data_IF_560588693760
#
_entry.id   IF_560588693760
#
_cell.length_a   1.000
_cell.length_b   1.000
_cell.length_c   1.000
_cell.angle_alpha   90.00
_cell.angle_beta   90.00
_cell.angle_gamma   90.00
#
_symmetry.space_group_name_H-M   'P 1'
#
loop_
_entity.id
_entity.type
_entity.pdbx_description
1 polymer ?
#
# COMPACT_ATOMS: atom_id res chain seq x y z
N UNK A 1 -19.93 3.96 16.51
CA UNK A 1 -19.75 2.79 15.44
C UNK A 1 -19.48 3.49 14.12
N UNK A 2 -18.17 3.91 13.37
CA UNK A 2 -18.36 4.37 11.84
C UNK A 2 -19.02 3.57 10.84
N UNK A 3 -20.17 4.02 10.39
CA UNK A 3 -20.50 3.33 8.82
C UNK A 3 -19.35 3.13 8.36
N UNK A 4 -19.51 1.54 7.42
CA UNK A 4 -18.57 1.34 6.41
C UNK A 4 -18.67 2.67 5.44
N UNK A 5 -18.01 3.13 5.08
CA UNK A 5 -17.97 4.33 3.51
C UNK A 5 -18.17 3.75 2.76
N UNK A 6 -18.89 4.15 1.94
CA UNK A 6 -19.14 3.53 0.89
C UNK A 6 -18.13 2.72 0.05
N UNK A 7 -18.15 1.17 -0.44
CA UNK A 7 -17.07 0.59 -1.12
C UNK A 7 -16.29 1.48 -2.25
N UNK A 8 -15.15 1.98 -1.59
CA UNK A 8 -14.27 2.91 -2.38
C UNK A 8 -14.04 2.31 -4.05
N UNK A 9 -13.90 1.14 -4.43
CA UNK A 9 -14.13 0.89 -5.77
C UNK A 9 -15.64 1.42 -6.57
N UNK A 10 -16.45 1.85 -6.22
CA UNK A 10 -17.62 2.32 -6.65
C UNK A 10 -17.10 4.29 -6.90
N UNK A 11 -16.17 4.80 -5.96
CA UNK A 11 -15.88 6.43 -6.10
C UNK A 11 -15.71 6.45 -7.63
N UNK A 12 -16.39 7.26 -8.32
CA UNK A 12 -16.10 8.10 -9.51
C UNK A 12 -14.33 7.54 -9.74
N UNK A 13 -13.68 8.47 -9.33
CA UNK A 13 -12.40 8.87 -9.06
C UNK A 13 -11.26 7.18 -9.03
N UNK A 14 -11.82 6.30 -8.46
CA UNK A 14 -10.93 5.13 -8.10
C UNK A 14 -11.41 4.30 -9.30
N UNK A 15 -12.57 3.96 -9.58
CA UNK A 15 -13.24 3.61 -10.42
C UNK A 15 -12.54 3.88 -12.37
N UNK A 16 -11.68 4.59 -12.33
CA UNK A 16 -11.42 5.66 -13.43
C UNK A 16 -9.79 5.00 -13.62
N UNK A 17 -8.99 4.39 -12.27
CA UNK A 17 -8.20 4.08 -12.48
C UNK A 17 -8.32 1.98 -12.16
N UNK A 18 -9.07 1.54 -12.12
CA UNK A 18 -9.42 0.11 -12.40
C UNK A 18 -8.92 -0.67 -13.81
N UNK A 19 -8.90 0.77 -15.21
CA UNK A 19 -9.13 -0.21 -16.63
C UNK A 19 -7.66 0.31 -16.12
N UNK A 20 -7.01 0.84 -16.46
CA UNK A 20 -5.45 1.84 -16.15
C UNK A 20 -4.30 1.17 -15.39
N UNK A 21 -4.79 0.52 -14.65
CA UNK A 21 -4.11 -0.44 -13.65
C UNK A 21 -4.31 -2.28 -14.19
N UNK A 22 -5.19 -2.18 -15.55
CA UNK A 22 -5.37 -3.73 -15.71
C UNK A 22 -4.26 -3.96 -16.14
N UNK A 23 -3.48 -6.04 -16.16
CA UNK A 23 -2.61 -6.11 -16.27
C UNK A 23 -2.31 -6.53 -17.99
N UNK A 24 -3.69 -6.65 -18.85
CA UNK A 24 -3.42 -6.68 -20.02
C UNK A 24 -2.95 -5.44 -21.15
N UNK A 25 -2.60 -3.94 -20.35
CA UNK A 25 -2.80 -2.87 -20.47
C UNK A 25 -1.26 -2.41 -20.26
N UNK A 26 -0.13 -3.29 -19.28
CA UNK A 26 1.15 -3.25 -19.30
C UNK A 26 0.85 -1.80 -18.42
N UNK A 27 0.70 -1.94 -17.23
CA UNK A 27 0.24 -1.36 -16.63
C UNK A 27 1.22 -0.05 -15.96
N UNK A 28 1.66 1.61 -16.33
CA UNK A 28 2.93 2.36 -15.76
C UNK A 28 2.82 2.09 -14.05
N UNK A 29 3.49 1.83 -13.71
CA UNK A 29 3.57 2.24 -11.92
C UNK A 29 2.78 3.23 -11.39
N UNK A 30 3.14 4.48 -12.61
CA UNK A 30 2.53 5.49 -11.60
C UNK A 30 1.47 5.70 -11.51
N UNK A 31 0.50 5.06 -12.59
CA UNK A 31 -0.79 4.76 -12.52
C UNK A 31 -1.37 3.73 -11.31
N UNK A 32 -0.41 3.08 -10.66
CA UNK A 32 -1.21 2.02 -9.76
C UNK A 32 -0.59 3.11 -8.64
N UNK A 33 0.35 4.19 -8.27
CA UNK A 33 0.65 4.56 -7.63
C UNK A 33 -0.23 5.66 -7.34
N UNK A 34 -1.08 6.39 -8.08
CA UNK A 34 -1.92 7.26 -8.34
C UNK A 34 -3.66 6.71 -7.56
N UNK A 35 -3.93 5.41 -8.05
CA UNK A 35 -4.49 4.21 -7.17
C UNK A 35 -4.37 4.28 -5.66
N UNK A 36 -3.29 3.43 -5.29
CA UNK A 36 -2.91 3.91 -4.00
C UNK A 36 -2.86 5.10 -3.10
N UNK A 37 -2.58 6.06 -3.58
CA UNK A 37 -2.85 7.42 -3.38
C UNK A 37 -4.00 7.85 -2.64
N UNK A 38 -4.48 7.78 -4.21
CA UNK A 38 -6.41 8.56 -3.99
C UNK A 38 -7.21 7.05 -2.77
N UNK A 39 -6.91 5.71 -2.67
CA UNK A 39 -7.31 5.15 -2.11
C UNK A 39 -7.22 5.42 -0.98
N UNK A 40 -5.95 5.70 -0.19
CA UNK A 40 -5.36 6.36 1.08
C UNK A 40 -5.84 7.16 1.71
N UNK A 41 -5.69 8.15 0.44
CA UNK A 41 -6.42 9.52 0.97
C UNK A 41 -8.13 9.95 1.10
N UNK A 42 -8.98 8.66 0.71
CA UNK A 42 -10.40 8.42 1.04
C UNK A 42 -10.22 7.92 2.63
N UNK A 43 -9.25 7.30 3.02
CA UNK A 43 -9.48 6.52 4.54
C UNK A 43 -8.65 7.57 5.37
N UNK A 44 -7.79 8.06 4.81
CA UNK A 44 -6.85 9.34 5.80
C UNK A 44 -6.62 10.54 5.56
N UNK A 45 -8.02 10.93 5.67
CA UNK A 45 -8.41 12.53 4.70
C UNK A 45 -7.36 13.64 5.46
N UNK A 46 -6.94 15.18 4.95
CA UNK A 46 -5.91 16.22 5.28
C UNK A 46 -6.93 16.23 6.96
N UNK A 47 -7.98 16.79 6.91
CA UNK A 47 -8.80 16.98 7.76
C UNK A 47 -8.81 16.25 8.98
N UNK A 48 -8.43 15.02 9.03
CA UNK A 48 -8.07 13.98 10.26
C UNK A 48 -6.49 14.14 10.99
N UNK A 49 -5.95 14.97 10.18
CA UNK A 49 -4.63 15.49 10.13
C UNK A 49 -3.57 14.24 9.70
N UNK A 50 -3.45 13.85 8.58
CA UNK A 50 -2.79 13.05 7.92
C UNK A 50 -2.73 13.69 6.51
N UNK A 51 -1.24 13.14 5.73
CA UNK A 51 -1.34 13.16 4.74
C UNK A 51 -0.44 12.21 3.82
N UNK A 52 -1.00 12.28 2.66
CA UNK A 52 -0.45 10.69 1.65
C UNK A 52 0.59 11.57 0.58
N UNK A 53 1.54 11.28 1.10
CA UNK A 53 3.18 11.41 0.06
C UNK A 53 2.82 10.22 -0.99
N UNK A 54 3.32 11.09 -2.64
CA UNK A 54 3.79 9.87 -3.48
C UNK A 54 5.51 10.14 -3.36
N UNK A 55 5.83 8.69 -3.67
CA UNK A 55 7.26 8.69 -3.53
C UNK A 55 8.40 9.12 -2.38
N UNK A 56 7.64 8.75 -1.27
CA UNK A 56 8.00 8.89 0.34
C UNK A 56 9.61 9.29 0.46
N UNK A 57 10.21 10.44 0.30
CA UNK A 57 11.63 10.37 0.32
C UNK A 57 11.78 9.70 2.10
N UNK A 58 12.64 8.55 2.42
CA UNK A 58 12.66 7.89 3.28
C UNK A 58 13.88 9.13 3.68
N UNK A 59 14.67 9.72 3.42
CA UNK A 59 15.62 10.29 3.39
C UNK A 59 16.19 11.34 2.72
N UNK A 60 16.61 12.28 3.05
CA UNK A 60 17.21 13.58 1.92
C UNK A 60 19.05 13.47 2.62
N UNK A 61 20.14 13.43 1.42
CA UNK A 61 20.04 13.38 -0.21
C UNK A 61 19.73 12.12 -0.78
N UNK A 62 19.64 10.79 -0.47
CA UNK A 62 19.37 10.06 -1.14
C UNK A 62 17.41 9.35 -1.40
N UNK A 63 17.61 9.05 -2.62
CA UNK A 63 16.23 8.83 -3.32
C UNK A 63 16.28 7.25 -2.76
N UNK A 64 15.67 6.46 -1.33
CA UNK A 64 14.79 5.54 -1.13
C UNK A 64 13.15 5.78 -1.45
N UNK A 65 13.01 5.12 -2.37
CA UNK A 65 11.50 5.93 -2.67
C UNK A 65 10.63 4.51 -2.66
N UNK A 66 9.91 4.51 -1.40
CA UNK A 66 8.63 4.09 -1.19
C UNK A 66 7.50 4.85 -2.31
N UNK A 67 6.46 3.85 -2.64
CA UNK A 67 5.94 4.37 -3.78
C UNK A 67 4.74 5.40 -3.34
N UNK A 68 4.00 4.82 -2.18
CA UNK A 68 3.16 5.73 -1.39
C UNK A 68 3.44 5.91 0.34
N UNK A 69 3.25 6.42 0.77
CA UNK A 69 3.21 6.61 2.22
C UNK A 69 1.87 7.75 2.59
N UNK A 70 1.73 7.14 4.21
CA UNK A 70 0.79 8.11 4.91
C UNK A 70 1.94 8.90 6.08
N UNK A 71 1.30 9.71 6.10
CA UNK A 71 1.96 10.61 7.18
C UNK A 71 0.77 11.03 8.31
N UNK A 72 1.23 11.54 9.43
CA UNK A 72 0.58 12.27 10.74
C UNK A 72 1.45 13.13 11.25
N UNK A 73 0.59 13.96 11.85
CA UNK A 73 1.37 14.96 12.70
C UNK A 73 0.77 14.95 14.66
N UNK A 74 1.82 14.64 15.08
CA UNK A 74 2.37 14.14 16.33
C UNK A 74 2.85 14.91 17.28
N UNK A 75 2.56 15.56 18.39
CA UNK A 75 3.78 16.45 19.26
C UNK A 75 5.09 16.50 19.07
N UNK A 76 5.28 15.40 18.65
CA UNK A 76 7.00 15.41 18.70
C UNK A 76 7.72 15.56 16.85
N UNK A 77 6.59 15.98 15.91
CA UNK A 77 6.83 16.23 14.55
C UNK A 77 6.01 15.41 13.57
N UNK A 78 6.52 15.38 12.50
CA UNK A 78 5.24 14.80 11.73
C UNK A 78 6.48 12.94 11.55
N UNK A 79 5.51 12.39 11.33
CA UNK A 79 5.72 11.07 11.05
C UNK A 79 5.56 9.80 10.19
N UNK A 80 5.91 9.00 9.50
CA UNK A 80 5.74 8.07 8.60
C UNK A 80 4.11 6.90 9.83
N UNK A 81 3.03 6.86 8.93
CA UNK A 81 2.11 5.67 10.09
C UNK A 81 1.89 4.72 8.92
N UNK A 82 2.00 4.71 7.36
CA UNK A 82 1.71 3.60 6.55
C UNK A 82 2.79 3.88 5.32
N UNK A 83 3.47 2.46 5.49
CA UNK A 83 4.14 2.48 4.13
C UNK A 83 3.21 1.81 3.04
N UNK A 84 3.66 2.12 1.42
CA UNK A 84 3.25 1.04 0.53
C UNK A 84 4.09 0.75 -0.32
N UNK A 85 4.16 -0.50 -0.58
CA UNK A 85 5.00 -0.90 -1.87
C UNK A 85 3.96 -1.64 -2.88
N UNK A 86 4.18 -1.04 -3.94
CA UNK A 86 3.21 -1.12 -4.65
C UNK A 86 3.38 -1.42 -6.00
N UNK A 87 2.86 -2.98 -6.49
CA UNK A 87 3.56 -3.54 -7.94
C UNK A 87 2.26 -3.66 -8.75
N UNK A 88 2.85 -3.77 -9.92
CA UNK A 88 1.78 -4.20 -11.47
C UNK A 88 1.71 -5.70 -10.88
N UNK A 89 0.77 -6.58 -11.81
CA UNK A 89 0.75 -8.14 -12.27
C UNK A 89 1.88 -8.58 -12.19
N UNK A 90 2.63 -9.90 -11.93
CA UNK A 90 3.36 -10.21 -12.54
C UNK A 90 3.46 -10.63 -14.24
N UNK A 91 3.55 -10.84 -14.99
CA UNK A 91 3.91 -11.69 -15.98
C UNK A 91 2.85 -12.59 -16.18
N UNK A 92 2.63 -13.32 -15.46
CA UNK A 92 2.26 -14.91 -15.30
C UNK A 92 1.17 -14.86 -14.06
N UNK A 93 -0.28 -14.61 -14.72
CA UNK A 93 -1.28 -14.38 -13.32
C UNK A 93 -2.64 -15.60 -13.90
N UNK A 94 -1.90 -17.02 -13.94
CA UNK A 94 -2.72 -17.94 -13.77
C UNK A 94 -3.23 -18.27 -12.49
N UNK A 95 -4.31 -19.11 -12.69
CA UNK A 95 -4.94 -19.11 -11.20
C UNK A 95 -4.33 -20.02 -9.66
N UNK A 96 -3.91 -18.83 -8.92
CA UNK A 96 -2.83 -19.27 -7.89
C UNK A 96 -1.63 -18.47 -8.22
N UNK A 97 -1.34 -17.89 -8.99
CA UNK A 97 -0.20 -17.08 -9.26
C UNK A 97 0.81 -16.88 -7.78
N UNK A 98 -0.54 -16.26 -7.35
CA UNK A 98 -0.21 -15.41 -5.75
C UNK A 98 0.71 -16.63 -4.69
N UNK A 99 0.51 -17.72 -4.84
CA UNK A 99 1.49 -18.65 -4.39
C UNK A 99 2.98 -18.94 -4.83
N UNK A 100 2.91 -18.36 -5.92
CA UNK A 100 4.37 -18.74 -6.33
C UNK A 100 4.70 -17.59 -6.77
N UNK A 101 4.11 -16.40 -6.77
CA UNK A 101 5.28 -15.32 -7.16
C UNK A 101 5.86 -15.08 -5.65
N UNK A 102 7.27 -14.41 -6.12
CA UNK A 102 8.59 -14.18 -5.02
C UNK A 102 8.27 -12.81 -4.26
N UNK A 103 7.22 -13.19 -3.02
CA UNK A 103 7.06 -12.34 -2.50
C UNK A 103 8.28 -11.67 -1.05
N UNK A 104 8.70 -12.21 -0.93
CA UNK A 104 10.13 -12.35 -0.08
C UNK A 104 10.91 -10.68 -0.50
N UNK A 105 11.44 -11.08 -2.05
CA UNK A 105 11.71 -9.37 -2.62
C UNK A 105 10.73 -8.03 -1.97
N UNK A 106 9.74 -7.69 -2.51
CA UNK A 106 8.87 -6.74 -2.49
C UNK A 106 9.22 -6.64 -0.56
N UNK A 107 8.56 -8.01 -0.19
CA UNK A 107 8.58 -7.79 1.43
C UNK A 107 9.78 -7.15 2.20
N UNK A 108 10.82 -7.18 1.68
CA UNK A 108 12.15 -6.87 2.58
C UNK A 108 12.40 -5.65 1.91
N UNK A 109 11.84 -5.03 0.64
CA UNK A 109 11.89 -4.18 0.43
C UNK A 109 11.00 -3.01 1.43
N UNK A 110 9.65 -3.59 1.47
CA UNK A 110 8.69 -2.75 2.39
C UNK A 110 9.14 -2.76 3.72
N UNK A 111 9.96 -3.67 4.24
CA UNK A 111 10.61 -3.58 5.73
C UNK A 111 11.42 -2.80 5.78
N UNK A 112 12.81 -2.98 4.75
CA UNK A 112 13.49 -1.66 4.39
C UNK A 112 13.36 0.08 4.65
N UNK A 113 12.07 -0.10 4.03
CA UNK A 113 11.88 1.45 4.71
C UNK A 113 11.07 1.37 5.29
N UNK A 114 10.38 1.13 6.27
CA UNK A 114 9.79 0.56 7.49
C UNK A 114 11.23 0.81 8.29
N UNK A 115 11.96 0.19 8.29
CA UNK A 115 13.12 0.42 9.04
C UNK A 115 13.61 1.30 9.09
N UNK A 116 13.86 2.03 7.90
CA UNK A 116 14.65 3.31 7.53
C UNK A 116 13.46 4.42 7.88
N UNK A 117 12.29 5.21 7.75
CA UNK A 117 11.25 5.90 7.76
C UNK A 117 11.32 6.00 9.60
N UNK A 118 11.64 4.69 10.27
CA UNK A 118 11.98 4.69 11.88
C UNK A 118 12.71 5.58 12.56
N UNK A 119 14.31 5.22 11.99
CA UNK A 119 15.50 5.80 12.08
C UNK A 119 15.78 6.91 12.00
N UNK A 120 14.65 7.66 10.81
CA UNK A 120 14.65 9.10 10.80
C UNK A 120 13.85 10.00 11.13
N UNK A 121 12.38 9.17 11.09
CA UNK A 121 11.22 10.06 12.08
C UNK A 121 10.97 9.96 13.46
N UNK A 122 11.89 8.89 13.73
CA UNK A 122 11.66 8.50 14.92
C UNK A 122 10.68 6.89 15.09
N UNK A 123 10.86 6.42 16.37
CA UNK A 123 10.09 5.11 16.63
C UNK A 123 8.99 5.69 17.78
N UNK A 124 8.34 6.25 17.52
CA UNK A 124 7.21 7.15 18.21
C UNK A 124 5.46 6.80 18.50
N UNK A 125 5.46 5.66 17.24
CA UNK A 125 4.22 4.78 17.05
C UNK A 125 4.52 3.17 16.27
N UNK A 126 3.66 2.24 16.33
CA UNK A 126 3.69 1.86 15.53
C UNK A 126 2.94 1.70 13.99
N UNK A 127 3.89 1.68 13.52
CA UNK A 127 4.08 1.77 11.61
C UNK A 127 3.36 0.19 10.43
N UNK A 128 2.71 0.23 9.98
CA UNK A 128 1.70 -0.15 8.85
C UNK A 128 2.53 -0.30 7.40
N UNK A 129 2.73 -1.65 7.03
CA UNK A 129 3.10 -1.68 5.77
C UNK A 129 2.23 -2.16 4.93
N UNK A 130 2.05 -2.49 3.79
CA UNK A 130 1.24 -2.66 2.41
C UNK A 130 2.02 -2.80 1.34
N UNK A 131 1.95 -4.26 1.00
CA UNK A 131 2.70 -4.81 0.16
C UNK A 131 1.24 -5.09 -0.94
N UNK A 132 1.32 -4.35 -2.32
CA UNK A 132 0.29 -4.86 -3.09
C UNK A 132 1.07 -5.41 -4.22
N UNK A 133 0.52 -6.52 -5.04
CA UNK A 133 0.70 -7.04 -6.05
C UNK A 133 -0.16 -7.61 -6.95
N UNK A 134 -0.51 -6.70 -8.18
CA UNK A 134 -1.80 -6.89 -9.00
C UNK A 134 -3.28 -7.02 -8.05
N UNK A 135 -3.83 -7.59 -7.74
CA UNK A 135 -4.98 -7.56 -7.32
C UNK A 135 -4.73 -8.20 -5.37
N UNK A 136 -3.67 -8.63 -4.90
CA UNK A 136 -3.46 -9.17 -3.84
C UNK A 136 -2.58 -8.12 -3.06
N UNK A 137 -2.86 -8.17 -1.48
CA UNK A 137 -2.56 -7.38 -0.59
C UNK A 137 -2.34 -7.73 0.46
N UNK A 138 -0.73 -7.68 1.37
CA UNK A 138 -0.55 -8.39 2.36
C UNK A 138 -0.06 -7.51 3.67
N UNK A 139 -0.61 -7.49 4.25
CA UNK A 139 -0.13 -6.22 5.70
C UNK A 139 0.85 -6.82 6.18
N UNK A 140 1.39 -5.48 7.10
CA UNK A 140 2.83 -5.70 7.71
C UNK A 140 2.33 -5.15 8.90
N UNK A 141 2.88 -5.07 10.25
CA UNK A 141 3.20 -4.48 11.20
C UNK A 141 4.27 -4.34 12.12
N UNK A 142 5.08 -2.85 12.27
CA UNK A 142 6.03 -2.37 13.02
C UNK A 142 5.73 -2.23 14.17
N UNK A 143 5.67 -2.74 15.33
CA UNK A 143 5.97 -2.17 16.43
C UNK A 143 6.30 -1.45 17.16
N UNK A 144 5.86 -0.22 17.65
CA UNK A 144 6.56 0.76 18.58
C UNK A 144 7.68 0.16 20.12
N UNK A 145 6.97 -0.86 20.05
CA UNK A 145 7.48 -1.48 22.03
C UNK A 145 8.49 -2.81 21.55
N UNK A 146 8.60 -3.35 20.16
CA UNK A 146 9.93 -4.01 20.25
C UNK A 146 10.45 -3.56 18.40
N UNK A 147 11.62 -3.56 18.99
CA UNK A 147 12.56 -3.56 17.55
C UNK A 147 13.08 -4.46 17.07
N UNK A 148 12.44 -5.69 17.17
CA UNK A 148 12.64 -7.05 16.73
C UNK A 148 11.35 -7.53 15.69
N UNK A 149 11.39 -7.49 14.53
CA UNK A 149 11.40 -7.44 13.28
C UNK A 149 9.53 -7.34 12.86
N UNK A 150 9.51 -7.48 11.43
CA UNK A 150 7.97 -7.16 11.22
C UNK A 150 7.01 -8.03 11.07
N UNK A 151 5.95 -8.49 11.90
CA UNK A 151 4.88 -9.55 12.24
C UNK A 151 4.07 -9.19 10.52
N UNK A 152 4.15 -10.64 9.67
CA UNK A 152 2.78 -10.22 9.20
C UNK A 152 1.77 -10.95 8.97
N UNK A 153 0.73 -10.21 8.84
CA UNK A 153 -0.63 -10.70 8.19
C UNK A 153 -1.42 -10.67 7.12
N UNK A 154 -1.20 -11.73 6.50
CA UNK A 154 -1.55 -11.91 5.07
C UNK A 154 -3.06 -11.30 5.39
N UNK A 155 -3.87 -10.39 4.41
CA UNK A 155 -5.36 -10.49 4.26
C UNK A 155 -5.49 -10.37 2.89
N UNK A 156 -6.55 -11.83 2.52
CA UNK A 156 -6.77 -11.37 1.02
C UNK A 156 -8.09 -10.43 0.72
N UNK A 157 -7.31 -9.48 -0.22
CA UNK A 157 -8.54 -8.80 -0.79
C UNK A 157 -9.73 -9.46 -2.07
N UNK A 158 -9.98 -10.38 -1.45
CA UNK A 158 -11.22 -11.18 -2.66
C UNK A 158 -12.08 -10.25 -3.17
N UNK A 159 -12.30 -10.26 -4.39
CA UNK A 159 -13.16 -9.63 -5.29
C UNK A 159 -14.17 -10.47 -4.61
N UNK A 160 -15.11 -10.17 -3.71
CA UNK A 160 -16.52 -10.69 -3.16
C UNK A 160 -17.16 -10.42 -4.13
N UNK A 161 -17.60 -11.61 -5.18
CA UNK A 161 -18.68 -11.34 -6.33
C UNK A 161 -18.18 -10.53 -7.40
N UNK A 162 -17.54 -10.54 -8.13
CA UNK A 162 -17.26 -10.63 -9.58
C UNK A 162 -16.31 -11.80 -10.54
N UNK A 163 -17.04 -12.73 -10.38
CA UNK A 163 -17.44 -13.98 -11.47
C UNK A 163 -18.04 -13.37 -12.33
N UNK A 164 -17.66 -12.34 -13.19
CA UNK A 164 -18.13 -12.06 -14.40
C UNK A 164 -18.09 -13.71 -14.96
N UNK A 165 -19.07 -14.43 -14.97
CA UNK A 165 -19.09 -15.57 -16.08
C UNK A 165 -18.70 -14.92 -17.70
N UNK A 166 -17.39 -16.21 -18.06
CA UNK A 166 -17.16 -15.67 -19.45
C UNK A 166 -18.33 -16.19 -19.99
N UNK A 167 -19.01 -15.45 -20.95
CA UNK A 167 -20.38 -15.99 -21.92
C UNK A 167 -19.12 -16.62 -23.16
N UNK A 168 -19.71 -17.73 -23.05
CA UNK A 168 -19.03 -19.17 -23.60
C UNK A 168 -17.66 -18.54 -25.04
#
# INVERSE_FOLDING_TARGET
>A
MAQPLADYWTLPIIASYLPEVNPANDPYQERIDHLWSNILNHYFPLRDGFGTEREALVKPPRKFKTNVAITNILPSGMHKVILVEAKAFPDKTDIGWFNVYPWAGVESQLQSYMKKARDTFGNVQTMYGIVAVGDRVRFYTMNSLNNTGCNPYAVYISRTTAHAERPH
#
